data_IF_005501559470
#
_entry.id   IF_005501559470
#
_cell.length_a   1.000
_cell.length_b   1.000
_cell.length_c   1.000
_cell.angle_alpha   90.00
_cell.angle_beta   90.00
_cell.angle_gamma   90.00
#
_symmetry.space_group_name_H-M   'P 1'
#
loop_
_entity.id
_entity.type
_entity.pdbx_description
1 polymer ?
#
# COMPACT_ATOMS: atom_id res chain seq x y z
N UNK A 1 -68.34 36.04 -24.11
CA UNK A 1 -67.80 34.28 -23.77
C UNK A 1 -66.31 34.96 -24.03
N UNK A 2 -65.32 35.87 -23.25
CA UNK A 2 -63.84 35.80 -23.42
C UNK A 2 -63.48 36.11 -22.60
N UNK A 3 -63.81 36.07 -21.33
CA UNK A 3 -63.88 36.32 -19.73
C UNK A 3 -62.73 34.96 -19.17
N UNK A 4 -63.60 33.90 -19.68
CA UNK A 4 -63.30 32.62 -18.44
C UNK A 4 -62.33 31.96 -19.04
N UNK A 5 -61.67 32.28 -20.44
CA UNK A 5 -60.01 31.81 -20.86
C UNK A 5 -58.88 32.00 -20.41
N UNK A 6 -58.63 33.21 -20.25
CA UNK A 6 -57.63 33.76 -19.65
C UNK A 6 -57.30 33.67 -17.99
N UNK A 7 -58.59 33.48 -17.50
CA UNK A 7 -58.20 33.06 -15.63
C UNK A 7 -57.83 31.45 -15.78
N UNK A 8 -58.21 30.62 -16.81
CA UNK A 8 -57.60 29.03 -16.58
C UNK A 8 -56.32 29.67 -17.40
N UNK A 9 -55.81 30.07 -18.34
CA UNK A 9 -54.35 30.08 -18.58
C UNK A 9 -53.29 30.64 -17.72
N UNK A 10 -53.68 31.49 -16.59
CA UNK A 10 -52.93 32.64 -15.60
C UNK A 10 -52.64 31.64 -14.29
N UNK A 11 -53.83 30.72 -14.15
CA UNK A 11 -53.72 29.44 -12.91
C UNK A 11 -52.60 28.77 -13.39
N UNK A 12 -52.69 28.38 -14.92
CA UNK A 12 -52.18 26.78 -14.94
C UNK A 12 -50.66 27.53 -15.02
N UNK A 13 -50.62 28.90 -15.28
CA UNK A 13 -48.70 29.49 -15.39
C UNK A 13 -47.99 29.70 -14.55
N UNK A 14 -49.12 30.00 -13.48
CA UNK A 14 -48.93 30.47 -11.35
C UNK A 14 -48.37 28.70 -10.84
N UNK A 15 -48.99 27.63 -11.39
CA UNK A 15 -48.72 26.54 -11.13
C UNK A 15 -47.61 26.04 -11.43
N UNK A 16 -47.37 26.17 -12.94
CA UNK A 16 -46.16 25.16 -13.64
C UNK A 16 -44.98 26.03 -12.85
N UNK A 17 -44.84 27.69 -12.82
CA UNK A 17 -43.37 28.07 -12.11
C UNK A 17 -43.29 27.82 -10.82
N UNK A 18 -44.14 27.31 -9.97
CA UNK A 18 -44.07 27.02 -8.48
C UNK A 18 -43.87 25.62 -8.53
N UNK A 19 -43.99 24.85 -9.42
CA UNK A 19 -43.36 23.25 -9.61
C UNK A 19 -42.09 23.29 -10.04
N UNK A 20 -41.60 24.08 -11.07
CA UNK A 20 -40.33 24.22 -11.51
C UNK A 20 -39.45 24.73 -10.12
N UNK A 21 -39.90 25.53 -9.90
CA UNK A 21 -39.21 26.15 -8.65
C UNK A 21 -38.74 25.01 -7.44
N UNK A 22 -40.10 24.38 -6.87
CA UNK A 22 -39.72 23.28 -6.28
C UNK A 22 -38.91 22.44 -6.58
N UNK A 23 -38.95 21.66 -7.64
CA UNK A 23 -38.76 20.55 -8.49
C UNK A 23 -36.62 21.24 -8.53
N UNK A 24 -36.21 22.40 -8.53
CA UNK A 24 -34.94 23.20 -8.94
C UNK A 24 -34.24 23.07 -7.36
N UNK A 25 -35.24 23.12 -6.19
CA UNK A 25 -34.54 23.18 -4.84
C UNK A 25 -34.74 21.84 -4.48
N UNK A 26 -35.35 21.03 -4.84
CA UNK A 26 -35.01 19.43 -4.43
C UNK A 26 -34.24 18.73 -5.30
N UNK A 27 -33.51 19.24 -6.02
CA UNK A 27 -32.53 18.55 -7.12
C UNK A 27 -31.04 19.59 -6.46
N UNK A 28 -31.17 20.49 -5.92
CA UNK A 28 -30.14 21.18 -5.63
C UNK A 28 -29.87 20.87 -4.23
N UNK A 29 -30.68 20.29 -3.36
CA UNK A 29 -30.44 19.65 -1.87
C UNK A 29 -29.86 18.37 -2.26
N UNK A 30 -30.26 17.73 -3.32
CA UNK A 30 -30.38 16.27 -3.48
C UNK A 30 -28.81 15.96 -4.01
N UNK A 31 -28.02 16.91 -4.72
CA UNK A 31 -26.85 17.44 -5.09
C UNK A 31 -25.94 17.61 -4.19
N UNK A 32 -26.22 18.53 -3.39
CA UNK A 32 -25.43 19.10 -2.13
C UNK A 32 -25.34 17.98 -0.99
N UNK A 33 -26.27 17.11 -0.91
CA UNK A 33 -26.39 15.47 0.21
C UNK A 33 -25.62 14.70 -0.52
N UNK A 34 -25.38 14.48 -1.87
CA UNK A 34 -24.32 13.41 -2.43
C UNK A 34 -22.92 13.88 -2.39
N UNK A 35 -23.00 15.35 -2.91
CA UNK A 35 -21.66 15.61 -2.76
C UNK A 35 -20.95 15.97 -1.17
N UNK A 36 -22.19 16.02 -0.13
CA UNK A 36 -21.25 16.05 1.17
C UNK A 36 -21.21 14.78 1.83
N UNK A 37 -22.05 13.68 1.40
CA UNK A 37 -21.88 12.45 1.63
C UNK A 37 -20.39 11.62 0.75
N UNK A 38 -20.19 12.22 -0.54
CA UNK A 38 -18.92 11.61 -1.21
C UNK A 38 -17.66 12.25 -0.36
N UNK A 39 -18.06 13.70 -0.09
CA UNK A 39 -16.77 13.99 0.23
C UNK A 39 -16.32 13.45 2.04
N UNK A 40 -17.40 13.57 2.65
CA UNK A 40 -16.97 12.37 4.04
C UNK A 40 -17.18 11.15 3.94
N UNK A 41 -17.19 10.39 2.66
CA UNK A 41 -16.65 8.89 2.58
C UNK A 41 -15.01 8.59 1.95
N UNK A 42 -14.81 10.22 1.30
CA UNK A 42 -12.75 9.80 0.96
C UNK A 42 -12.11 10.40 2.31
N UNK A 43 -12.73 11.00 3.48
CA UNK A 43 -11.92 11.12 4.25
C UNK A 43 -12.32 10.35 5.82
N UNK A 44 -12.69 9.41 6.03
CA UNK A 44 -13.34 8.15 6.66
C UNK A 44 -12.04 7.24 6.92
N UNK A 45 -11.51 6.98 5.45
CA UNK A 45 -10.78 5.47 5.33
C UNK A 45 -9.91 5.53 6.32
N UNK A 46 -9.01 6.55 6.24
CA UNK A 46 -7.62 6.94 7.32
C UNK A 46 -7.88 6.88 8.17
N UNK A 47 -8.80 7.52 9.40
CA UNK A 47 -9.00 7.54 10.17
C UNK A 47 -9.55 5.94 11.51
N UNK A 48 -10.15 5.47 10.12
CA UNK A 48 -10.66 4.26 10.94
C UNK A 48 -10.12 3.10 10.64
N UNK A 49 -8.79 3.06 9.54
CA UNK A 49 -8.26 2.03 9.21
C UNK A 49 -6.35 2.20 9.84
N UNK A 50 -6.39 3.12 10.49
CA UNK A 50 -5.09 2.85 10.76
C UNK A 50 -4.42 1.98 11.93
N UNK A 51 -3.27 1.81 11.53
CA UNK A 51 -2.94 1.21 13.02
C UNK A 51 -2.90 1.67 14.21
N UNK A 52 -3.47 2.43 15.28
CA UNK A 52 -3.91 2.84 16.49
C UNK A 52 -2.99 2.78 17.44
N UNK A 53 -1.53 2.14 17.31
CA UNK A 53 -1.14 1.63 18.55
C UNK A 53 0.03 3.09 18.00
N UNK A 54 -0.09 3.49 19.56
CA UNK A 54 1.14 4.46 20.15
C UNK A 54 2.41 4.41 19.71
N UNK A 55 3.33 4.53 18.86
CA UNK A 55 4.73 4.46 18.62
C UNK A 55 5.19 5.81 18.88
N UNK A 56 4.85 6.76 19.52
CA UNK A 56 5.43 8.17 19.98
C UNK A 56 7.22 7.71 20.81
N UNK A 57 6.70 7.05 21.93
CA UNK A 57 8.00 6.83 22.38
C UNK A 57 9.05 5.80 21.57
N UNK A 58 8.89 5.30 20.35
CA UNK A 58 9.61 4.71 19.49
C UNK A 58 10.94 5.89 19.19
N UNK A 59 12.09 5.53 19.11
CA UNK A 59 13.13 5.96 18.26
C UNK A 59 13.62 5.43 17.22
N UNK A 60 12.69 6.38 16.22
CA UNK A 60 13.14 6.07 14.82
C UNK A 60 14.70 5.23 14.12
N UNK A 61 14.51 4.30 13.52
CA UNK A 61 15.93 4.06 12.91
C UNK A 61 16.38 5.05 11.78
N UNK A 62 15.98 5.91 11.41
CA UNK A 62 16.33 6.93 11.06
C UNK A 62 17.52 7.58 11.63
N UNK A 63 17.63 7.37 12.85
CA UNK A 63 18.55 8.12 13.97
C UNK A 63 19.50 6.84 14.08
N UNK A 64 19.69 5.78 13.15
CA UNK A 64 20.54 4.62 13.60
C UNK A 64 21.81 4.80 12.66
N UNK A 65 23.11 4.61 12.86
CA UNK A 65 24.34 4.95 12.16
C UNK A 65 23.86 4.57 11.33
N UNK A 66 23.35 2.76 11.44
CA UNK A 66 23.65 2.06 9.80
C UNK A 66 22.24 2.51 8.59
N UNK A 67 21.86 2.99 9.55
CA UNK A 67 20.19 3.51 8.52
C UNK A 67 20.22 3.31 6.96
N UNK A 68 21.14 4.36 6.54
CA UNK A 68 21.44 4.49 5.63
C UNK A 68 22.88 4.96 5.28
N UNK A 69 24.24 4.23 6.15
CA UNK A 69 25.35 4.29 5.81
C UNK A 69 25.96 3.87 4.73
N UNK A 70 26.90 4.70 3.80
CA UNK A 70 26.78 4.58 2.62
C UNK A 70 27.91 3.21 2.25
N UNK A 71 28.88 3.57 3.50
CA UNK A 71 29.76 1.81 3.45
C UNK A 71 28.51 0.67 3.30
N UNK A 72 27.75 0.57 4.25
CA UNK A 72 27.32 -0.84 4.64
C UNK A 72 26.18 -0.80 3.27
N UNK A 73 25.36 0.33 3.02
CA UNK A 73 25.09 0.25 1.78
C UNK A 73 25.19 -0.31 0.55
N UNK A 74 26.58 -0.13 0.50
CA UNK A 74 27.34 -0.32 -0.69
C UNK A 74 27.75 -1.92 -0.44
N UNK A 75 28.17 -2.22 0.33
CA UNK A 75 27.89 -3.83 0.99
C UNK A 75 26.94 -4.60 0.37
N UNK A 76 25.64 -3.95 0.99
CA UNK A 76 24.24 -5.00 0.83
C UNK A 76 24.12 -4.58 -0.85
N UNK A 77 24.24 -3.58 -1.17
CA UNK A 77 24.16 -3.75 -2.99
C UNK A 77 25.07 -4.63 -3.60
N UNK A 78 25.96 -4.94 -2.81
CA UNK A 78 27.19 -6.49 -3.70
C UNK A 78 26.26 -7.79 -3.78
N UNK A 79 25.24 -7.88 -2.40
CA UNK A 79 24.76 -9.12 -2.25
C UNK A 79 24.15 -9.82 -3.75
N UNK A 80 23.87 -11.11 -3.83
CA UNK A 80 23.49 -11.75 -5.21
C UNK A 80 22.13 -11.03 -5.28
N UNK A 81 21.15 -10.72 -4.66
CA UNK A 81 19.76 -10.87 -4.82
C UNK A 81 19.71 -8.97 -4.90
N UNK A 82 20.42 -8.21 -4.26
CA UNK A 82 20.47 -7.09 -4.34
C UNK A 82 21.09 -6.87 -5.90
N UNK A 83 21.83 -7.62 -5.96
CA UNK A 83 22.09 -6.64 -7.37
C UNK A 83 21.30 -6.90 -8.74
N UNK A 84 20.47 -8.06 -9.13
CA UNK A 84 19.46 -7.98 -9.56
C UNK A 84 18.24 -6.62 -9.48
N UNK A 85 18.05 -6.05 -8.82
CA UNK A 85 17.13 -4.78 -8.29
C UNK A 85 18.09 -3.80 -8.37
N UNK A 86 19.11 -3.42 -8.83
CA UNK A 86 19.86 -2.25 -8.62
C UNK A 86 19.94 -1.14 -9.42
N UNK A 87 19.77 -1.88 -10.73
CA UNK A 87 19.25 -0.52 -11.60
C UNK A 87 18.20 -0.02 -12.22
N UNK A 88 16.82 -0.61 -11.54
CA UNK A 88 15.27 -0.21 -11.79
C UNK A 88 14.50 -0.49 -10.71
N UNK A 89 14.50 0.68 -9.49
CA UNK A 89 13.78 0.86 -8.66
C UNK A 89 12.27 1.61 -9.01
N UNK A 90 11.21 1.06 -9.26
CA UNK A 90 9.97 1.76 -9.47
C UNK A 90 9.78 2.31 -7.61
N UNK A 91 9.38 3.32 -7.81
CA UNK A 91 8.58 4.06 -6.25
C UNK A 91 7.09 4.33 -6.44
N UNK A 92 6.52 4.06 -5.55
CA UNK A 92 4.92 3.84 -5.49
C UNK A 92 4.79 5.56 -5.79
N UNK A 93 3.65 5.71 -6.84
CA UNK A 93 3.00 6.56 -7.36
C UNK A 93 1.88 7.54 -6.46
N UNK A 94 1.31 6.64 -5.07
CA UNK A 94 0.72 7.68 -4.23
C UNK A 94 0.75 6.35 -2.77
N UNK A 95 0.10 6.48 -1.99
CA UNK A 95 0.65 5.61 -0.53
C UNK A 95 0.14 4.40 -0.57
N UNK A 96 -1.07 3.97 -1.62
CA UNK A 96 -1.65 3.04 -1.57
C UNK A 96 -1.43 1.67 -1.98
N UNK A 97 -0.53 1.84 -2.98
CA UNK A 97 -0.06 1.05 -4.01
C UNK A 97 1.19 0.59 -3.93
N UNK A 98 1.86 0.50 -2.46
CA UNK A 98 2.94 -0.10 -2.60
C UNK A 98 2.96 -1.78 -2.57
N UNK A 99 1.64 -2.67 -2.40
CA UNK A 99 2.11 -3.57 -2.66
C UNK A 99 2.04 -3.56 -3.97
N UNK A 100 1.43 -3.60 -4.74
CA UNK A 100 1.31 -3.51 -6.85
C UNK A 100 3.09 -3.18 -6.72
N UNK A 101 3.46 -1.94 -6.53
CA UNK A 101 4.68 -1.64 -6.60
C UNK A 101 5.85 -2.37 -6.46
N UNK A 102 5.65 -3.24 -5.17
CA UNK A 102 6.97 -3.90 -4.34
C UNK A 102 6.93 -5.50 -5.93
N UNK A 103 4.97 -5.93 -6.02
CA UNK A 103 5.79 -6.95 -7.15
C UNK A 103 6.26 -6.42 -8.65
N UNK A 104 5.83 -5.61 -8.78
CA UNK A 104 5.95 -4.33 -10.12
C UNK A 104 8.12 -4.53 -9.57
N UNK A 105 8.48 -4.40 -9.05
CA UNK A 105 10.00 -4.42 -8.62
C UNK A 105 10.63 -5.78 -8.53
N UNK A 106 9.32 -7.04 -7.85
CA UNK A 106 10.18 -8.08 -8.50
C UNK A 106 10.29 -8.68 -9.64
N UNK A 107 9.14 -8.68 -10.13
CA UNK A 107 9.49 -8.80 -11.76
C UNK A 107 10.34 -8.26 -12.71
N UNK A 108 10.95 -7.22 -12.43
CA UNK A 108 12.25 -5.94 -12.89
C UNK A 108 13.28 -6.96 -12.39
N UNK A 109 13.33 -7.45 -11.09
CA UNK A 109 14.40 -8.14 -10.66
C UNK A 109 14.55 -9.67 -11.07
N UNK A 110 13.38 -10.36 -11.94
CA UNK A 110 13.36 -11.58 -12.49
C UNK A 110 13.43 -10.81 -14.18
N UNK A 111 13.94 -9.57 -14.48
CA UNK A 111 13.73 -9.35 -15.89
C UNK A 111 12.84 -9.71 -16.40
N UNK A 112 12.02 -9.53 -16.25
CA UNK A 112 10.58 -9.35 -16.35
C UNK A 112 9.77 -8.32 -16.49
N UNK A 113 8.90 -7.83 -17.10
CA UNK A 113 8.30 -6.12 -17.36
C UNK A 113 7.23 -6.44 -15.99
N UNK A 114 8.23 -5.19 -15.29
CA UNK A 114 7.35 -4.61 -14.03
C UNK A 114 6.33 -3.60 -13.96
N UNK A 115 5.28 -3.10 -14.41
CA UNK A 115 4.44 -1.63 -13.89
C UNK A 115 3.24 -1.69 -13.18
N UNK A 116 3.59 -0.69 -12.26
CA UNK A 116 2.81 -0.86 -11.22
C UNK A 116 0.71 0.16 -11.48
N UNK A 117 1.01 0.01 -12.59
CA UNK A 117 -0.56 0.84 -13.47
C UNK A 117 -1.01 -0.59 -13.70
N UNK A 118 -0.28 -1.60 -14.77
CA UNK A 118 -0.78 -2.89 -15.31
C UNK A 118 -1.02 -3.97 -14.10
N UNK A 119 -0.07 -4.08 -13.07
CA UNK A 119 -0.05 -5.36 -12.11
C UNK A 119 -1.13 -5.53 -11.65
N UNK A 120 -2.14 -5.02 -11.80
CA UNK A 120 -3.52 -5.37 -11.07
C UNK A 120 -4.60 -5.33 -11.96
N UNK A 121 -4.37 -5.33 -13.41
CA UNK A 121 -5.09 -6.05 -14.75
C UNK A 121 -5.08 -7.32 -14.67
N UNK A 122 -6.44 -7.67 -14.30
CA UNK A 122 -6.88 -9.42 -14.64
C UNK A 122 -6.68 -9.88 -13.14
N UNK A 123 -6.76 -8.90 -12.03
CA UNK A 123 -6.45 -9.72 -10.52
C UNK A 123 -7.87 -9.55 -9.90
N UNK A 124 -8.97 -8.99 -10.52
CA UNK A 124 -10.14 -8.43 -9.67
C UNK A 124 -10.21 -7.50 -9.16
N UNK A 125 -8.89 -6.80 -8.87
CA UNK A 125 -8.80 -5.55 -7.65
C UNK A 125 -8.85 -4.61 -8.86
N UNK A 126 -9.60 -3.58 -8.14
CA UNK A 126 -9.91 -2.34 -8.83
C UNK A 126 -9.54 -1.02 -8.12
N UNK A 127 -8.94 0.19 -9.00
CA UNK A 127 -8.36 1.14 -8.34
C UNK A 127 -9.63 2.06 -8.68
N UNK A 128 -9.29 3.09 -7.19
CA UNK A 128 -11.15 3.95 -7.86
C UNK A 128 -10.05 5.45 -7.91
N UNK A 129 -9.95 6.21 -8.80
CA UNK A 129 -8.75 6.80 -9.70
C UNK A 129 -7.61 7.15 -8.90
N UNK A 130 -7.23 5.89 -9.58
CA UNK A 130 -5.85 5.49 -9.36
C UNK A 130 -4.98 5.10 -7.92
N UNK A 131 -6.35 4.72 -6.86
CA UNK A 131 -6.04 4.35 -5.82
C UNK A 131 -7.01 3.38 -5.47
N UNK A 132 -5.73 2.12 -4.31
CA UNK A 132 -6.63 0.79 -3.95
C UNK A 132 -6.83 1.67 -2.58
N UNK A 133 -8.50 1.64 -2.13
CA UNK A 133 -8.73 1.75 -0.90
C UNK A 133 -8.40 0.87 0.08
N UNK A 134 -7.52 1.52 1.29
CA UNK A 134 -7.08 0.36 2.07
C UNK A 134 -5.53 -0.19 1.86
N UNK A 135 -5.55 -0.18 0.46
CA UNK A 135 -4.04 -1.26 -0.02
C UNK A 135 -4.45 -2.19 -0.55
N UNK A 136 -3.87 -2.69 -0.29
CA UNK A 136 -3.69 -4.40 -0.38
C UNK A 136 -2.88 -5.58 1.14
N UNK A 137 -3.64 -6.36 1.14
CA UNK A 137 -3.14 -7.30 2.28
C UNK A 137 -2.54 -8.12 1.94
N UNK A 138 -1.45 -8.53 2.73
CA UNK A 138 -0.75 -9.68 2.13
C UNK A 138 -1.19 -10.66 1.19
N UNK A 139 -2.50 -11.53 1.81
CA UNK A 139 -2.95 -12.89 0.93
C UNK A 139 -3.75 -12.20 0.16
N UNK A 140 -4.08 -10.57 -0.49
CA UNK A 140 -3.91 -10.52 -1.85
C UNK A 140 -3.08 -10.22 -2.51
N UNK A 141 -1.94 -9.66 -1.99
CA UNK A 141 -0.69 -9.59 -2.39
C UNK A 141 -0.30 -10.88 -2.92
N UNK A 142 -0.12 -11.82 -2.47
CA UNK A 142 0.14 -13.41 -2.94
C UNK A 142 -0.71 -13.74 -3.92
N UNK A 143 -1.95 -13.80 -4.10
CA UNK A 143 -2.53 -13.92 -5.35
C UNK A 143 -2.58 -12.92 -6.73
N UNK A 144 -2.21 -11.81 -6.34
CA UNK A 144 -1.55 -10.96 -7.12
C UNK A 144 -0.32 -11.83 -7.92
N UNK A 145 0.69 -11.88 -6.71
CA UNK A 145 2.12 -12.41 -7.41
C UNK A 145 1.80 -13.72 -8.06
N UNK A 146 1.10 -14.62 -7.32
CA UNK A 146 0.97 -16.00 -8.18
C UNK A 146 0.21 -15.96 -9.46
N UNK A 147 -0.56 -15.14 -10.10
CA UNK A 147 -1.02 -14.59 -11.56
C UNK A 147 0.25 -13.82 -12.31
N UNK A 148 0.46 -13.20 -11.85
CA UNK A 148 1.93 -12.10 -12.65
C UNK A 148 3.64 -12.37 -12.66
N UNK A 149 3.65 -13.11 -11.39
CA UNK A 149 4.68 -13.75 -11.92
C UNK A 149 5.38 -15.18 -12.09
N UNK A 150 5.19 -15.71 -12.50
CA UNK A 150 5.01 -16.90 -12.74
C UNK A 150 6.31 -17.75 -12.26
N UNK A 151 5.71 -17.42 -10.80
CA UNK A 151 6.86 -18.42 -9.75
C UNK A 151 5.49 -18.43 -8.61
N UNK A 152 5.93 -19.83 -8.21
CA UNK A 152 5.17 -19.74 -6.54
C UNK A 152 5.16 -19.02 -5.52
N UNK A 153 4.26 -18.21 -5.10
CA UNK A 153 4.28 -17.03 -3.80
C UNK A 153 3.54 -17.74 -2.29
N UNK A 154 4.08 -17.51 -1.54
CA UNK A 154 3.83 -18.42 -0.52
C UNK A 154 3.75 -17.24 0.88
N UNK A 155 2.78 -17.31 1.39
CA UNK A 155 2.69 -16.31 2.56
C UNK A 155 3.37 -16.81 3.53
N UNK A 156 4.20 -16.31 4.65
CA UNK A 156 4.94 -16.77 5.78
C UNK A 156 4.53 -15.65 6.80
N UNK A 157 3.44 -16.31 7.89
CA UNK A 157 3.54 -15.65 8.92
C UNK A 157 3.63 -16.76 10.56
N UNK A 158 3.06 -15.83 11.57
CA UNK A 158 3.82 -16.85 12.95
C UNK A 158 4.84 -17.56 13.25
N UNK A 159 5.87 -16.41 12.41
CA UNK A 159 7.40 -16.67 12.17
C UNK A 159 8.00 -16.20 13.70
N UNK A 160 8.73 -16.96 14.34
CA UNK A 160 9.73 -16.25 15.65
C UNK A 160 10.84 -16.00 15.17
N UNK A 161 11.73 -15.30 15.64
CA UNK A 161 12.88 -14.00 14.99
C UNK A 161 13.58 -15.31 14.69
N UNK A 162 13.95 -16.55 15.18
CA UNK A 162 14.87 -17.02 14.41
C UNK A 162 14.57 -18.04 13.50
N UNK A 163 12.92 -18.09 12.77
CA UNK A 163 12.73 -18.57 11.53
C UNK A 163 13.05 -17.54 10.72
N UNK A 164 12.13 -16.23 11.35
CA UNK A 164 12.23 -14.72 10.31
C UNK A 164 13.87 -14.98 10.00
N UNK A 165 15.01 -15.21 10.85
CA UNK A 165 16.50 -14.38 10.71
C UNK A 165 16.98 -15.80 9.46
N UNK A 166 16.54 -17.08 9.90
CA UNK A 166 16.36 -17.79 8.43
C UNK A 166 15.99 -18.03 7.02
N UNK A 167 14.40 -16.98 7.03
CA UNK A 167 14.31 -16.71 5.62
C UNK A 167 15.18 -15.44 5.32
N UNK A 168 15.50 -14.54 6.23
CA UNK A 168 16.61 -13.73 5.88
C UNK A 168 17.86 -14.32 5.32
N UNK A 169 18.42 -15.38 5.68
CA UNK A 169 19.63 -15.63 5.10
C UNK A 169 19.41 -16.18 3.80
N UNK A 170 17.87 -16.80 3.73
CA UNK A 170 17.47 -17.26 2.19
C UNK A 170 17.61 -16.13 1.08
N UNK A 171 17.10 -14.74 1.83
CA UNK A 171 16.88 -13.63 0.93
C UNK A 171 18.00 -13.50 0.01
N UNK A 172 18.99 -13.73 0.33
CA UNK A 172 20.37 -13.88 -0.79
C UNK A 172 20.58 -14.92 -1.83
N UNK A 173 19.66 -15.77 -1.63
CA UNK A 173 19.65 -16.83 -2.81
C UNK A 173 18.78 -16.00 -4.15
N UNK A 174 19.20 -15.79 -5.06
CA UNK A 174 18.91 -15.72 -6.51
C UNK A 174 17.83 -16.22 -6.43
N UNK A 175 17.29 -17.71 -6.72
CA UNK A 175 16.46 -18.35 -6.88
C UNK A 175 15.28 -17.85 -6.04
N UNK A 176 14.77 -16.86 -5.56
CA UNK A 176 14.11 -16.21 -4.82
C UNK A 176 13.79 -15.08 -4.35
N UNK A 177 12.86 -14.18 -4.29
CA UNK A 177 12.34 -13.02 -3.94
C UNK A 177 11.66 -13.20 -2.85
N UNK A 178 11.48 -11.83 -1.49
CA UNK A 178 10.93 -11.86 -0.41
C UNK A 178 9.93 -9.95 -0.33
N UNK A 179 9.09 -10.21 0.44
CA UNK A 179 8.54 -8.59 -0.04
C UNK A 179 8.13 -8.70 1.65
N UNK A 180 8.68 -8.05 2.59
CA UNK A 180 7.77 -8.11 3.09
C UNK A 180 6.81 -7.18 3.88
N UNK A 181 6.08 -7.50 4.75
CA UNK A 181 4.18 -6.86 4.86
C UNK A 181 5.00 -6.30 6.69
N UNK A 182 4.97 -5.05 6.59
CA UNK A 182 5.28 -4.39 8.45
C UNK A 182 4.53 -3.62 8.38
N UNK A 183 4.43 -2.99 10.17
CA UNK A 183 3.89 -1.61 9.94
C UNK A 183 5.12 -0.44 10.64
N UNK A 184 5.13 0.75 10.12
CA UNK A 184 5.76 1.70 9.57
C UNK A 184 6.32 2.14 11.67
N UNK A 185 5.04 2.10 12.48
CA UNK A 185 5.33 2.54 13.90
C UNK A 185 6.18 1.66 14.77
N UNK A 186 6.85 0.88 14.49
CA UNK A 186 8.09 0.31 15.55
C UNK A 186 9.24 0.39 15.00
N UNK A 187 8.90 0.75 13.49
CA UNK A 187 10.62 1.15 12.96
C UNK A 187 11.42 2.67 12.81
N UNK A 188 9.89 3.55 12.80
CA UNK A 188 9.65 5.23 12.37
C UNK A 188 8.99 5.98 13.38
N UNK A 189 8.98 5.74 14.76
CA UNK A 189 7.80 6.11 15.37
C UNK A 189 6.61 6.45 14.72
N UNK A 190 6.19 6.39 13.46
CA UNK A 190 5.18 6.78 13.28
C UNK A 190 4.27 6.20 11.72
N UNK A 191 3.61 6.21 11.35
CA UNK A 191 2.97 5.48 10.15
C UNK A 191 2.12 4.18 9.75
N UNK A 192 1.72 3.68 8.44
CA UNK A 192 0.70 2.71 8.38
C UNK A 192 1.39 1.27 8.19
N UNK A 193 0.50 0.48 7.70
CA UNK A 193 1.47 -0.77 6.93
C UNK A 193 1.75 -0.55 5.69
N UNK A 194 2.61 -1.40 5.38
CA UNK A 194 3.41 -1.14 4.29
C UNK A 194 4.19 -2.29 3.29
N UNK A 195 4.21 -2.44 2.36
CA UNK A 195 5.12 -3.62 1.74
C UNK A 195 6.01 -2.83 1.45
N UNK A 196 7.58 -3.89 1.04
CA UNK A 196 8.48 -3.45 0.42
C UNK A 196 9.31 -5.07 0.17
N UNK A 197 9.88 -4.91 -1.10
CA UNK A 197 11.17 -6.15 -1.19
C UNK A 197 11.83 -5.95 0.05
N UNK A 198 12.99 -7.35 -0.12
CA UNK A 198 14.04 -8.01 0.92
C UNK A 198 14.60 -7.82 -0.39
N UNK A 199 16.27 -7.02 -0.36
CA UNK A 199 17.29 -7.57 -1.34
C UNK A 199 17.95 -7.82 -0.72
N UNK A 200 18.08 -8.21 0.65
CA UNK A 200 19.17 -9.04 0.64
C UNK A 200 19.59 -8.76 2.52
N UNK A 201 20.47 -9.61 3.01
CA UNK A 201 20.87 -9.73 4.89
C UNK A 201 22.39 -10.03 4.34
N UNK A 202 22.89 -8.48 5.27
CA UNK A 202 24.43 -8.82 6.03
C UNK A 202 24.18 -9.65 6.96
N UNK A 203 25.00 -10.68 6.96
CA UNK A 203 24.78 -11.98 8.30
C UNK A 203 25.42 -11.30 9.73
N UNK A 204 26.55 -10.87 9.20
CA UNK A 204 27.37 -10.70 10.04
C UNK A 204 27.29 -8.99 11.09
N UNK A 205 26.62 -8.53 10.48
CA UNK A 205 26.12 -7.20 11.11
C UNK A 205 24.33 -6.94 11.11
N UNK A 206 24.13 -8.45 11.11
CA UNK A 206 22.42 -8.39 11.32
C UNK A 206 21.78 -7.35 10.78
N UNK A 207 21.88 -6.91 9.30
CA UNK A 207 21.50 -5.65 8.88
C UNK A 207 20.75 -6.25 7.55
N UNK A 208 19.21 -6.16 7.15
CA UNK A 208 18.49 -6.41 5.97
C UNK A 208 18.63 -5.10 5.38
N UNK A 209 18.85 -5.54 4.43
CA UNK A 209 18.45 -4.03 3.18
C UNK A 209 16.91 -4.52 2.42
N UNK A 210 15.84 -3.42 3.20
CA UNK A 210 14.74 -2.92 2.21
C UNK A 210 14.74 -1.97 1.34
N UNK A 211 13.90 -2.29 0.26
CA UNK A 211 13.85 -1.39 -0.37
C UNK A 211 12.98 -0.76 -1.13
N UNK A 212 12.55 0.07 0.24
CA UNK A 212 11.23 0.95 0.54
C UNK A 212 10.69 1.77 -0.79
N UNK A 213 9.49 0.61 -1.31
CA UNK A 213 8.96 1.32 -2.34
C UNK A 213 8.18 2.86 -2.48
N UNK A 214 8.27 3.31 -1.51
CA UNK A 214 8.41 4.90 -0.68
C UNK A 214 9.03 6.00 -0.88
N UNK A 215 9.60 6.64 -1.97
CA UNK A 215 10.60 7.15 -2.58
C UNK A 215 11.37 8.50 -1.38
N UNK A 216 10.43 8.59 -0.16
CA UNK A 216 10.70 9.51 0.81
C UNK A 216 11.50 8.76 1.85
N UNK A 217 11.67 7.20 1.70
CA UNK A 217 12.71 6.45 2.74
C UNK A 217 13.59 6.13 1.95
N UNK A 218 13.48 5.32 0.26
CA UNK A 218 14.46 5.19 -0.33
C UNK A 218 15.29 3.35 0.38
N UNK A 219 16.06 2.67 -0.41
CA UNK A 219 16.88 1.75 0.33
C UNK A 219 17.16 1.91 1.83
N UNK A 220 16.96 1.21 2.88
CA UNK A 220 17.95 1.29 4.15
C UNK A 220 17.75 0.09 4.31
N UNK A 221 19.04 0.24 5.83
CA UNK A 221 18.89 -0.98 6.66
C UNK A 221 18.58 -1.17 8.02
N UNK A 222 17.91 -2.30 8.41
CA UNK A 222 17.74 -2.09 9.67
C UNK A 222 18.23 -3.67 10.33
N UNK A 223 18.57 -3.80 11.34
CA UNK A 223 18.35 -5.24 12.29
C UNK A 223 17.09 -5.83 12.59
N UNK A 224 17.87 -6.91 11.88
CA UNK A 224 16.84 -8.06 11.92
C UNK A 224 15.49 -7.54 12.86
N UNK A 225 15.81 -7.90 14.43
CA UNK A 225 15.07 -7.67 15.36
C UNK A 225 13.85 -6.57 15.45
N UNK A 226 14.46 -5.31 14.52
CA UNK A 226 13.61 -3.97 14.88
C UNK A 226 12.42 -4.52 13.32
N UNK A 227 13.20 -5.27 12.68
CA UNK A 227 12.51 -5.45 11.12
C UNK A 227 10.95 -6.50 11.55
N UNK A 228 11.06 -7.26 12.42
CA UNK A 228 10.87 -8.70 12.82
C UNK A 228 9.50 -8.19 13.76
N UNK A 229 9.98 -7.15 14.70
CA UNK A 229 8.93 -6.20 15.44
C UNK A 229 7.93 -5.83 14.70
N UNK A 230 8.43 -5.13 13.45
CA UNK A 230 7.50 -4.08 12.70
C UNK A 230 6.60 -5.45 11.72
N UNK A 231 7.08 -6.07 11.70
CA UNK A 231 6.48 -7.36 10.69
C UNK A 231 5.57 -8.36 11.62
N UNK A 232 5.60 -8.65 12.99
CA UNK A 232 5.16 -9.41 13.66
C UNK A 232 3.81 -8.28 14.41
N UNK A 233 3.20 -8.10 13.61
CA UNK A 233 1.76 -6.93 14.08
C UNK A 233 0.77 -7.15 13.43
N UNK A 234 -0.53 -7.05 14.03
CA UNK A 234 -1.44 -6.97 13.52
C UNK A 234 -1.79 -6.35 12.48
N UNK A 235 -2.20 -6.62 11.17
CA UNK A 235 -2.82 -6.07 10.12
C UNK A 235 -4.34 -6.24 10.39
N UNK A 236 -5.24 -5.27 10.70
CA UNK A 236 -6.37 -4.70 10.82
C UNK A 236 -7.08 -4.90 9.89
N UNK A 237 -6.78 -4.70 8.89
CA UNK A 237 -7.03 -4.81 7.68
C UNK A 237 -7.68 -6.55 7.04
N UNK A 238 -6.81 -7.15 7.50
CA UNK A 238 -6.60 -8.48 7.07
C UNK A 238 -7.31 -9.86 8.66
N UNK A 239 -7.36 -8.60 9.63
CA UNK A 239 -7.58 -9.88 10.77
C UNK A 239 -6.52 -10.76 11.11
N UNK A 240 -5.12 -10.78 10.92
CA UNK A 240 -3.75 -11.83 10.90
C UNK A 240 -3.07 -11.17 11.30
N UNK A 241 -1.95 -11.51 11.50
CA UNK A 241 -0.84 -10.89 11.61
C UNK A 241 0.06 -10.54 10.24
N UNK A 242 0.97 -9.67 9.81
CA UNK A 242 1.45 -9.61 8.98
C UNK A 242 2.59 -10.25 8.55
N UNK A 243 3.39 -9.94 7.55
CA UNK A 243 4.55 -11.50 7.37
C UNK A 243 5.34 -11.54 6.11
N UNK A 244 5.97 -12.18 5.71
CA UNK A 244 6.65 -12.38 4.77
C UNK A 244 5.59 -12.89 3.06
N UNK A 245 5.90 -12.30 2.04
CA UNK A 245 5.87 -12.91 0.82
C UNK A 245 7.38 -13.54 0.14
N UNK A 246 7.33 -14.71 -0.20
CA UNK A 246 8.15 -15.93 -0.33
C UNK A 246 7.60 -16.32 -1.96
N UNK A 247 8.67 -15.66 -2.90
CA UNK A 247 8.23 -16.13 -4.68
C UNK A 247 9.34 -16.75 -5.07
N UNK A 248 9.56 -18.07 -5.75
CA UNK A 248 10.45 -18.93 -5.37
C UNK A 248 10.02 -19.93 -6.92
#
# INVERSE_FOLDING_TARGET
>A
MNGSLEVEDEARQIDATEIMTRVHKVVLSLGLAALLAGGSVALLPPLLWGDHADYSHVVSIKDAREYQDPALLEKAWALPVATLYHSDIAFQRNASVCGPTSIANVLRSLHQPGDQATILEGTGISTVMGYLPGGVTLDQLAEIANQKVGRKATVLRDLDLAGFREHLRLANDTSRRYVVNFTRGPLFGTGSGHHSPIAGYLIDEDLVLVLDVNEKYGPWLAKSERLYQAMNTLDTSAQKKRGLLLIE
#
